data_IF_645434861566
#
_entry.id   IF_645434861566
#
_cell.length_a   1.000
_cell.length_b   1.000
_cell.length_c   1.000
_cell.angle_alpha   90.00
_cell.angle_beta   90.00
_cell.angle_gamma   90.00
#
_symmetry.space_group_name_H-M   'P 1'
#
loop_
_entity.id
_entity.type
_entity.pdbx_description
1 polymer ?
#
# COMPACT_ATOMS: atom_id res chain seq x y z
N UNK A 1 4.93 -9.56 3.63
CA UNK A 1 3.76 -9.24 3.31
C UNK A 1 2.53 -10.88 3.93
N UNK A 2 1.10 -10.82 4.25
CA UNK A 2 0.79 -12.02 5.26
C UNK A 2 0.58 -13.08 4.22
N UNK A 3 0.73 -12.73 2.81
CA UNK A 3 0.54 -14.03 1.32
C UNK A 3 1.63 -14.85 1.21
N UNK A 4 2.57 -14.56 2.02
CA UNK A 4 4.15 -15.42 2.30
C UNK A 4 4.47 -16.09 3.17
N UNK A 5 5.13 -17.64 3.26
CA UNK A 5 5.53 -17.63 4.04
C UNK A 5 7.10 -16.77 4.41
N UNK A 6 7.88 -16.78 5.74
CA UNK A 6 7.48 -17.53 7.17
C UNK A 6 5.81 -16.94 7.25
N UNK A 7 4.60 -17.89 7.88
CA UNK A 7 3.83 -16.83 9.00
C UNK A 7 3.96 -16.43 10.56
N UNK A 8 4.74 -15.96 10.28
CA UNK A 8 5.44 -15.64 12.06
C UNK A 8 5.83 -13.94 12.28
N UNK A 9 5.20 -13.69 13.64
CA UNK A 9 5.59 -12.51 14.01
C UNK A 9 7.26 -12.60 14.30
N UNK A 10 8.01 -11.13 14.41
CA UNK A 10 9.68 -11.41 14.30
C UNK A 10 9.21 -9.67 15.49
N UNK A 11 9.96 -10.16 16.29
CA UNK A 11 10.31 -8.87 17.35
C UNK A 11 11.62 -8.82 17.34
N UNK A 12 12.23 -7.48 17.63
CA UNK A 12 13.35 -7.05 17.50
C UNK A 12 14.38 -7.85 17.05
N UNK A 13 14.19 -8.23 15.91
CA UNK A 13 15.47 -8.77 14.89
C UNK A 13 14.97 -10.45 15.01
N UNK A 14 14.09 -11.08 15.85
CA UNK A 14 13.95 -12.69 16.25
C UNK A 14 12.52 -12.78 15.70
N UNK A 15 12.22 -14.27 15.53
CA UNK A 15 11.01 -14.54 15.15
C UNK A 15 10.36 -15.05 17.20
N UNK A 16 9.45 -14.17 17.22
CA UNK A 16 8.63 -14.30 18.60
C UNK A 16 7.71 -15.86 18.46
N UNK A 17 8.37 -16.73 19.89
CA UNK A 17 7.60 -17.66 19.87
C UNK A 17 8.25 -18.64 19.52
N UNK A 18 9.60 -19.23 18.77
CA UNK A 18 10.15 -20.10 18.57
C UNK A 18 10.39 -20.92 19.24
N UNK A 19 10.35 -22.35 18.97
CA UNK A 19 10.95 -23.28 19.85
C UNK A 19 12.22 -23.49 18.82
N UNK A 20 13.18 -23.42 19.60
CA UNK A 20 15.01 -23.80 19.17
C UNK A 20 14.85 -24.86 18.63
N UNK A 21 14.01 -26.24 19.11
CA UNK A 21 14.51 -27.25 18.86
C UNK A 21 13.09 -27.72 17.11
N UNK A 22 12.66 -26.45 17.11
CA UNK A 22 11.68 -26.99 15.97
C UNK A 22 11.83 -25.36 15.07
N UNK A 23 13.27 -25.28 14.18
CA UNK A 23 13.81 -24.21 13.32
C UNK A 23 13.19 -24.11 12.07
N UNK A 24 12.91 -22.95 11.66
CA UNK A 24 11.61 -22.51 10.69
C UNK A 24 12.56 -22.55 9.36
N UNK A 25 12.15 -24.18 8.34
CA UNK A 25 13.56 -23.36 6.94
C UNK A 25 11.89 -23.25 6.16
N UNK A 26 12.75 -21.75 5.09
CA UNK A 26 11.57 -21.45 3.65
C UNK A 26 12.23 -21.87 2.82
N UNK A 27 11.52 -21.86 1.63
CA UNK A 27 12.00 -21.76 0.50
C UNK A 27 11.26 -21.04 -0.60
N UNK A 28 11.70 -20.31 -2.00
CA UNK A 28 10.78 -19.91 -2.86
C UNK A 28 10.69 -20.79 -4.10
N UNK A 29 11.43 -21.35 -4.32
CA UNK A 29 12.09 -22.35 -5.88
C UNK A 29 11.68 -23.67 -5.31
N UNK A 30 11.37 -24.17 -4.43
CA UNK A 30 11.27 -25.73 -4.19
C UNK A 30 10.51 -26.68 -3.22
N UNK A 31 9.80 -27.62 -3.23
CA UNK A 31 8.86 -27.72 -1.26
C UNK A 31 10.72 -27.89 -0.72
N UNK A 32 10.24 -27.68 0.41
CA UNK A 32 10.64 -28.35 2.04
C UNK A 32 9.89 -28.59 2.65
N UNK A 33 10.81 -29.52 3.59
CA UNK A 33 10.01 -30.20 4.62
C UNK A 33 8.78 -31.46 3.66
N UNK A 34 7.67 -31.79 4.88
CA UNK A 34 6.66 -32.52 4.71
C UNK A 34 5.10 -31.55 5.10
N UNK A 35 4.89 -30.49 5.44
CA UNK A 35 4.29 -29.44 5.34
C UNK A 35 2.95 -29.85 4.04
N UNK A 36 1.72 -29.74 3.97
CA UNK A 36 0.75 -29.79 3.61
C UNK A 36 0.79 -28.58 2.35
N UNK A 37 0.45 -28.75 1.27
CA UNK A 37 0.17 -27.72 0.00
C UNK A 37 -1.03 -27.66 -0.54
N UNK A 38 -1.53 -26.52 -1.15
CA UNK A 38 -2.93 -26.23 -1.31
C UNK A 38 -3.02 -26.98 -3.35
N UNK A 39 -1.63 -27.14 -3.38
CA UNK A 39 -2.07 -28.34 -4.88
C UNK A 39 -2.25 -29.83 -4.23
N UNK A 40 -1.00 -29.98 -3.58
CA UNK A 40 -1.40 -31.58 -3.12
C UNK A 40 -2.31 -32.15 -2.17
N UNK A 41 -2.71 -31.02 -1.03
CA UNK A 41 -4.22 -31.53 -0.48
C UNK A 41 -5.20 -30.41 -0.47
N UNK A 42 -6.07 -29.82 -1.27
CA UNK A 42 -6.91 -28.98 -2.12
C UNK A 42 -8.21 -29.26 -0.62
N UNK A 43 -8.20 -30.45 -0.27
CA UNK A 43 -9.31 -30.91 0.92
C UNK A 43 -8.82 -30.10 1.97
N UNK A 44 -7.91 -29.63 2.68
CA UNK A 44 -7.32 -28.49 3.88
C UNK A 44 -7.68 -27.27 3.51
N UNK A 45 -8.05 -26.99 1.95
CA UNK A 45 -7.77 -25.43 2.18
C UNK A 45 -8.98 -24.77 2.10
N UNK A 46 -9.36 -23.99 3.07
CA UNK A 46 -10.49 -23.00 3.57
C UNK A 46 -10.77 -21.77 2.52
N UNK A 47 -9.66 -21.39 2.46
CA UNK A 47 -9.21 -20.10 1.31
C UNK A 47 -9.15 -20.15 0.08
N UNK A 48 -9.86 -20.75 -1.15
CA UNK A 48 -9.20 -21.08 -2.00
C UNK A 48 -7.79 -19.78 -2.89
N UNK A 49 -6.93 -20.30 -3.86
CA UNK A 49 -6.27 -19.47 -4.45
C UNK A 49 -6.91 -19.05 -5.31
N UNK A 50 -6.79 -18.16 -6.31
CA UNK A 50 -7.35 -17.92 -7.56
C UNK A 50 -6.13 -17.72 -8.21
N UNK A 51 -4.67 -18.03 -7.90
CA UNK A 51 -3.95 -17.58 -8.56
C UNK A 51 -2.49 -18.05 -7.35
N UNK A 52 -1.69 -18.19 -8.26
CA UNK A 52 -0.07 -18.07 -7.51
C UNK A 52 0.31 -18.51 -6.08
N UNK A 53 -0.81 -18.67 -5.38
CA UNK A 53 -1.00 -18.97 -3.62
C UNK A 53 -1.43 -20.30 -3.22
N UNK A 54 -0.45 -21.28 -3.94
CA UNK A 54 -1.00 -22.47 -3.65
C UNK A 54 -0.15 -23.51 -3.25
N UNK A 55 0.93 -22.76 -2.59
CA UNK A 55 2.01 -23.53 -1.93
C UNK A 55 2.13 -24.15 -0.28
N UNK A 56 2.39 -23.79 0.62
CA UNK A 56 2.49 -24.57 2.15
C UNK A 56 0.87 -23.65 2.79
N UNK A 57 0.10 -24.78 3.35
CA UNK A 57 -0.75 -24.20 4.25
C UNK A 57 -1.14 -24.19 5.32
N UNK A 58 -1.05 -22.95 5.80
CA UNK A 58 -0.88 -22.02 6.88
C UNK A 58 -2.59 -21.65 7.65
N UNK A 59 -2.95 -22.18 8.72
CA UNK A 59 -4.62 -21.87 9.28
C UNK A 59 -5.28 -22.22 8.22
N UNK A 60 -5.24 -23.23 6.88
CA UNK A 60 -6.26 -23.55 6.21
C UNK A 60 -5.77 -22.53 4.69
N UNK A 61 -5.13 -21.86 4.89
CA UNK A 61 -4.71 -21.07 3.91
C UNK A 61 -3.06 -21.00 2.90
N UNK A 62 -3.50 -21.99 1.82
CA UNK A 62 -2.28 -21.69 1.33
C UNK A 62 -1.40 -20.23 0.65
N UNK A 63 -0.19 -20.54 0.63
CA UNK A 63 0.64 -18.86 0.75
C UNK A 63 1.59 -19.60 -0.29
N UNK A 64 2.31 -18.21 -0.84
CA UNK A 64 3.41 -18.46 -1.64
C UNK A 64 4.61 -18.88 -1.02
N UNK A 65 6.01 -19.67 -1.86
CA UNK A 65 6.38 -20.15 -0.81
C UNK A 65 6.28 -21.44 -0.10
N UNK A 66 7.12 -22.18 0.50
CA UNK A 66 7.53 -23.55 0.83
C UNK A 66 8.08 -23.24 2.29
N UNK A 67 7.14 -23.87 3.54
CA UNK A 67 8.20 -23.69 4.48
C UNK A 67 8.02 -24.87 5.67
N UNK A 68 8.64 -25.32 6.59
CA UNK A 68 8.71 -26.36 7.72
C UNK A 68 9.10 -25.80 9.11
N UNK A 69 9.13 -26.62 9.92
CA UNK A 69 9.52 -25.93 11.36
C UNK A 69 8.46 -24.34 11.86
N UNK A 70 8.95 -24.19 12.93
CA UNK A 70 8.40 -22.70 13.87
C UNK A 70 7.21 -23.22 14.19
N UNK A 71 6.00 -24.58 13.84
CA UNK A 71 4.64 -24.74 14.70
C UNK A 71 4.28 -23.48 15.93
N UNK A 72 4.91 -23.35 17.09
CA UNK A 72 4.87 -22.47 17.89
C UNK A 72 4.62 -21.20 17.81
N UNK A 73 5.07 -20.52 16.91
CA UNK A 73 5.40 -19.37 16.29
C UNK A 73 4.69 -18.84 15.41
N UNK A 74 3.37 -19.89 14.80
CA UNK A 74 2.93 -19.67 14.05
C UNK A 74 2.08 -18.24 14.03
N UNK A 75 1.26 -17.58 13.86
CA UNK A 75 0.29 -16.71 14.12
C UNK A 75 -0.92 -17.15 13.52
N UNK A 76 -1.83 -16.47 13.68
CA UNK A 76 -3.53 -16.59 13.61
C UNK A 76 -3.80 -15.58 12.88
N UNK A 77 -4.42 -15.71 11.42
CA UNK A 77 -4.51 -14.54 10.26
C UNK A 77 -5.58 -13.36 11.08
N UNK A 78 -6.87 -14.21 11.81
CA UNK A 78 -8.06 -13.18 12.41
C UNK A 78 -7.09 -12.53 13.73
N UNK A 79 -5.96 -12.67 14.03
CA UNK A 79 -5.74 -11.69 15.33
C UNK A 79 -4.89 -10.93 14.98
N UNK A 80 -4.00 -10.97 13.51
CA UNK A 80 -3.00 -10.19 13.27
C UNK A 80 -3.34 -8.80 13.68
N UNK A 81 -4.63 -8.52 13.31
CA UNK A 81 -4.84 -7.12 13.46
C UNK A 81 -4.68 -6.30 14.89
N UNK A 82 -5.13 -6.81 16.02
CA UNK A 82 -5.47 -6.66 17.16
C UNK A 82 -3.91 -6.88 18.18
N UNK A 83 -3.43 -7.91 17.65
CA UNK A 83 -1.56 -8.05 18.30
C UNK A 83 -0.50 -7.00 17.79
N UNK A 84 -0.99 -6.36 16.12
CA UNK A 84 -0.07 -4.98 15.98
C UNK A 84 -0.86 -3.84 16.61
N UNK A 85 -1.97 -3.91 16.45
CA UNK A 85 -2.95 -2.58 17.41
C UNK A 85 -2.37 -2.37 18.74
N UNK A 86 -2.44 -3.83 19.84
CA UNK A 86 -1.93 -3.72 21.04
C UNK A 86 -0.24 -2.97 21.19
N UNK A 87 0.58 -4.07 20.40
CA UNK A 87 1.37 -3.59 20.65
C UNK A 87 2.28 -2.15 20.32
N UNK A 88 1.55 -1.68 19.02
CA UNK A 88 0.86 0.10 18.77
C UNK A 88 0.83 0.51 20.15
N UNK A 89 -0.52 -0.01 20.59
CA UNK A 89 -0.67 1.13 21.72
C UNK A 89 0.11 1.14 23.23
N UNK A 90 0.84 -0.40 23.09
CA UNK A 90 1.62 -0.05 24.02
C UNK A 90 2.89 0.90 24.24
N UNK A 91 3.34 0.60 22.66
CA UNK A 91 4.52 1.65 22.00
C UNK A 91 4.29 3.15 22.55
N UNK A 92 3.07 3.63 22.15
CA UNK A 92 2.89 4.68 22.53
C UNK A 92 2.89 5.48 24.07
N UNK A 93 2.11 4.71 24.65
CA UNK A 93 2.17 4.47 26.14
C UNK A 93 3.23 4.51 26.87
N UNK A 94 4.24 3.69 26.68
CA UNK A 94 5.54 3.40 27.02
C UNK A 94 6.68 4.57 26.95
N UNK A 95 6.16 5.43 25.46
CA UNK A 95 6.79 6.52 24.74
C UNK A 95 6.53 7.98 25.16
N UNK A 96 4.91 8.18 25.77
CA UNK A 96 4.67 9.18 26.17
C UNK A 96 5.15 10.26 26.49
N UNK A 97 6.27 10.07 27.31
CA UNK A 97 6.78 11.60 27.60
C UNK A 97 7.85 12.01 27.02
N UNK A 98 8.14 11.30 25.91
CA UNK A 98 9.36 11.55 25.02
C UNK A 98 8.87 11.79 23.41
N UNK A 99 9.93 12.32 22.56
CA UNK A 99 8.95 12.55 21.38
C UNK A 99 9.30 10.57 20.61
N UNK A 100 8.57 10.42 20.08
CA UNK A 100 8.82 8.91 19.60
C UNK A 100 7.85 9.00 17.63
N UNK A 101 8.81 8.42 17.09
CA UNK A 101 8.19 7.86 15.80
C UNK A 101 7.81 6.44 15.63
N UNK A 102 6.53 6.46 15.11
CA UNK A 102 5.74 4.88 15.25
C UNK A 102 5.66 4.85 13.48
N UNK A 103 6.26 4.25 12.87
CA UNK A 103 6.03 3.58 11.27
C UNK A 103 5.16 2.06 11.43
N UNK A 104 3.75 2.25 11.37
CA UNK A 104 2.59 1.38 11.64
C UNK A 104 2.13 0.69 10.17
N UNK A 105 3.05 0.21 9.27
CA UNK A 105 2.51 -0.90 8.01
C UNK A 105 1.37 -2.06 8.73
N UNK A 106 0.05 -1.98 8.27
CA UNK A 106 -1.03 -2.86 8.79
C UNK A 106 -0.99 -3.63 7.41
N UNK A 107 -1.12 -4.86 7.67
CA UNK A 107 -1.89 -6.49 6.82
C UNK A 107 -3.17 -6.23 5.86
N UNK A 108 -4.05 -4.89 6.22
CA UNK A 108 -5.44 -4.65 6.37
C UNK A 108 -4.79 -3.37 4.84
N UNK A 109 -5.43 -3.75 3.58
CA UNK A 109 -6.73 -4.56 3.24
C UNK A 109 -6.06 -5.55 2.24
N UNK A 110 -4.57 -5.87 2.63
CA UNK A 110 -3.95 -7.06 1.76
C UNK A 110 -4.61 -8.18 1.70
N UNK A 111 -4.63 -9.10 0.86
CA UNK A 111 -4.68 -10.49 0.62
C UNK A 111 -3.87 -11.80 1.41
N UNK A 112 -3.83 -12.48 1.93
CA UNK A 112 -5.67 -13.49 2.29
C UNK A 112 -6.20 -12.54 3.36
N UNK A 113 -7.17 -11.79 2.84
CA UNK A 113 -8.04 -11.17 3.54
C UNK A 113 -9.20 -12.10 4.46
N UNK A 114 -8.85 -11.80 5.80
CA UNK A 114 -9.17 -12.71 7.18
C UNK A 114 -9.62 -11.86 7.92
N UNK A 115 -10.80 -11.25 8.40
CA UNK A 115 -11.48 -10.18 9.22
C UNK A 115 -11.21 -11.16 10.56
N UNK A 116 -10.84 -10.94 11.57
CA UNK A 116 -11.08 -11.06 12.95
C UNK A 116 -12.98 -11.22 12.92
N UNK A 117 -13.32 -12.41 13.98
CA UNK A 117 -14.63 -12.74 13.86
C UNK A 117 -15.90 -11.56 14.51
N UNK A 118 -15.50 -10.69 15.20
CA UNK A 118 -16.41 -9.40 15.06
C UNK A 118 -16.69 -8.97 14.11
N UNK A 119 -15.64 -8.64 13.10
CA UNK A 119 -15.99 -7.76 11.73
C UNK A 119 -16.19 -8.93 10.75
N UNK A 120 -16.45 -10.33 10.74
CA UNK A 120 -17.00 -11.22 10.01
C UNK A 120 -18.80 -10.71 9.23
N UNK A 121 -18.70 -10.72 8.02
CA UNK A 121 -20.23 -10.08 7.74
C UNK A 121 -20.61 -9.27 8.26
N UNK A 122 -19.98 -8.01 8.48
CA UNK A 122 -20.21 -6.93 8.98
C UNK A 122 -20.36 -5.42 8.00
N UNK A 123 -19.77 -5.63 6.85
CA UNK A 123 -19.73 -4.91 5.96
C UNK A 123 -20.66 -5.02 4.44
N UNK A 124 -21.14 -5.99 4.08
CA UNK A 124 -21.85 -6.32 3.06
C UNK A 124 -21.32 -6.47 2.08
N UNK A 125 -20.01 -6.42 1.68
CA UNK A 125 -18.96 -6.00 1.22
C UNK A 125 -18.32 -7.60 0.92
N UNK A 126 -18.32 -8.42 1.88
CA UNK A 126 -18.04 -9.45 1.63
C UNK A 126 -16.50 -9.57 2.32
N UNK A 127 -15.51 -10.17 2.22
CA UNK A 127 -14.27 -10.31 3.60
C UNK A 127 -13.72 -8.79 3.23
N UNK A 128 -13.49 -8.47 2.05
CA UNK A 128 -12.75 -7.39 1.49
C UNK A 128 -13.27 -6.02 2.04
N UNK A 129 -14.80 -5.61 2.37
CA UNK A 129 -15.25 -4.76 3.00
C UNK A 129 -15.31 -5.33 4.48
N UNK A 130 -15.08 -6.31 5.18
CA UNK A 130 -15.26 -6.88 6.55
C UNK A 130 -13.49 -6.26 6.94
N UNK A 131 -12.64 -6.51 5.92
CA UNK A 131 -11.03 -6.13 6.68
C UNK A 131 -11.25 -4.31 6.32
N UNK A 132 -11.81 -3.80 5.53
CA UNK A 132 -12.14 -2.43 5.68
C UNK A 132 -12.56 -1.71 6.82
N UNK A 133 -13.31 -2.75 7.32
CA UNK A 133 -13.75 -2.02 8.59
C UNK A 133 -12.93 -2.33 9.67
N UNK A 134 -12.14 -3.81 9.63
CA UNK A 134 -11.43 -4.12 10.88
C UNK A 134 -9.68 -2.90 10.44
N UNK A 135 -9.70 -2.53 9.16
CA UNK A 135 -8.48 -1.04 9.63
C UNK A 135 -9.28 -0.21 10.23
N UNK A 136 -10.37 0.18 9.68
CA UNK A 136 -10.92 1.73 10.54
C UNK A 136 -10.89 1.34 12.06
N UNK A 137 -11.29 -0.05 12.48
CA UNK A 137 -11.27 0.15 13.69
C UNK A 137 -10.03 0.07 14.08
N UNK A 138 -8.45 -0.22 13.71
CA UNK A 138 -7.27 -0.25 13.93
C UNK A 138 -7.04 0.99 14.17
N UNK A 139 -7.51 1.98 13.01
CA UNK A 139 -7.22 3.27 13.28
C UNK A 139 -7.63 4.33 14.29
N UNK A 140 -8.87 3.38 14.91
CA UNK A 140 -9.82 4.14 16.02
C UNK A 140 -9.14 4.01 17.33
N UNK A 141 -8.57 2.66 17.34
CA UNK A 141 -8.04 2.83 18.38
C UNK A 141 -6.74 3.45 18.39
N UNK A 142 -5.72 3.38 17.74
CA UNK A 142 -4.64 4.15 17.36
C UNK A 142 -4.97 5.95 17.73
N UNK A 143 -5.86 6.32 16.96
CA UNK A 143 -6.38 7.58 18.03
C UNK A 143 -7.19 7.99 19.24
N UNK A 144 -7.74 7.14 19.45
CA UNK A 144 -8.74 6.80 21.28
C UNK A 144 -7.55 6.62 22.08
N UNK A 145 -5.93 5.84 21.59
CA UNK A 145 -4.87 5.71 23.02
C UNK A 145 -4.29 7.30 22.75
N UNK A 146 -3.98 7.99 22.02
CA UNK A 146 -3.85 9.22 21.53
C UNK A 146 -4.36 10.66 22.36
N UNK A 147 -5.72 10.45 22.46
CA UNK A 147 -6.85 11.34 22.89
C UNK A 147 -6.79 10.56 24.46
N UNK A 148 -6.84 9.55 24.54
CA UNK A 148 -6.84 9.13 26.35
C UNK A 148 -5.36 9.62 26.84
N UNK A 149 -4.16 9.74 26.47
CA UNK A 149 -3.05 9.92 26.92
C UNK A 149 -2.86 11.28 26.34
N UNK A 150 -3.75 12.05 26.15
CA UNK A 150 -3.66 13.62 25.87
C UNK A 150 -2.54 13.94 24.74
N UNK A 151 -1.99 13.44 23.75
CA UNK A 151 -1.24 13.18 22.94
C UNK A 151 -1.75 13.69 21.52
N UNK A 152 -2.79 14.19 21.46
CA UNK A 152 -3.55 14.28 20.36
C UNK A 152 -2.96 15.35 19.69
N UNK A 153 -2.88 16.67 20.00
CA UNK A 153 -2.62 17.94 20.08
C UNK A 153 -0.90 18.17 19.96
N UNK A 154 -0.15 17.16 20.04
CA UNK A 154 1.36 17.17 19.55
C UNK A 154 1.96 16.34 19.08
N UNK A 155 0.87 15.15 17.94
CA UNK A 155 1.42 14.27 17.22
C UNK A 155 0.89 14.81 15.97
N UNK A 156 1.66 14.44 15.06
CA UNK A 156 1.15 14.11 13.49
C UNK A 156 0.69 12.50 13.30
N UNK A 157 -0.32 12.69 12.99
CA UNK A 157 -1.07 11.29 12.60
C UNK A 157 -1.05 11.59 10.82
N UNK A 158 -0.84 10.69 10.58
CA UNK A 158 -0.76 10.12 8.70
C UNK A 158 -1.23 8.68 8.66
N UNK A 159 -2.03 8.97 7.60
CA UNK A 159 -2.43 8.05 7.47
C UNK A 159 -2.63 8.16 5.56
N UNK A 160 -1.87 6.31 5.28
CA UNK A 160 -2.15 6.28 3.49
C UNK A 160 -1.61 4.84 3.24
N UNK A 161 -1.49 5.01 2.20
CA UNK A 161 -1.00 3.38 1.49
C UNK A 161 0.04 3.16 0.56
N UNK A 162 0.37 2.15 0.32
CA UNK A 162 1.67 1.81 -0.44
C UNK A 162 1.15 2.31 -1.69
N UNK A 163 0.30 1.61 -2.28
CA UNK A 163 -0.38 1.83 -3.94
C UNK A 163 -1.77 1.87 -4.00
N UNK A 164 -2.24 1.98 -4.89
CA UNK A 164 -3.87 2.36 -5.48
C UNK A 164 -4.12 0.61 -4.95
N UNK A 165 -5.34 0.34 -5.25
CA UNK A 165 -6.50 -0.92 -4.87
C UNK A 165 -6.15 -2.03 -6.30
N UNK A 166 -6.75 -3.40 -5.50
CA UNK A 166 -6.66 -4.16 -6.50
C UNK A 166 -7.55 -5.16 -5.97
N UNK A 167 -8.36 -5.81 -6.89
CA UNK A 167 -9.87 -6.20 -5.97
C UNK A 167 -9.24 -7.94 -5.78
N UNK A 168 -9.07 -8.28 -6.82
CA UNK A 168 -8.57 -10.48 -6.52
C UNK A 168 -7.04 -10.16 -6.44
N UNK A 169 -6.12 -10.10 -5.43
CA UNK A 169 -4.76 -10.74 -5.91
C UNK A 169 -4.54 -11.95 -5.13
N UNK A 170 -5.05 -12.70 -5.66
CA UNK A 170 -4.63 -13.95 -5.38
C UNK A 170 -5.28 -15.18 -4.78
N UNK A 171 -6.96 -14.87 -4.00
CA UNK A 171 -7.55 -15.40 -3.64
C UNK A 171 -8.78 -15.54 -4.10
N UNK A 172 -9.68 -16.18 -3.91
CA UNK A 172 -10.98 -16.55 -4.47
C UNK A 172 -12.21 -16.55 -3.05
N UNK A 173 -12.29 -14.81 -3.05
CA UNK A 173 -12.49 -14.42 -1.47
C UNK A 173 -14.20 -13.28 -1.97
N UNK A 174 -14.42 -13.86 -2.98
CA UNK A 174 -15.33 -13.01 -3.26
C UNK A 174 -15.36 -11.62 -3.58
N UNK A 175 -14.57 -11.36 -4.05
CA UNK A 175 -14.07 -9.45 -3.72
C UNK A 175 -14.82 -9.09 -4.91
N UNK A 176 -15.10 -9.11 -6.47
CA UNK A 176 -16.04 -8.88 -7.71
C UNK A 176 -17.34 -9.27 -7.18
N UNK A 177 -17.71 -9.90 -6.68
CA UNK A 177 -19.00 -10.93 -6.79
C UNK A 177 -19.90 -10.13 -5.94
N UNK A 178 -18.97 -9.69 -4.84
CA UNK A 178 -19.82 -8.49 -3.45
C UNK A 178 -19.26 -7.11 -3.37
N UNK A 179 -18.61 -6.67 -4.41
CA UNK A 179 -18.83 -5.25 -4.88
C UNK A 179 -19.90 -4.38 -4.02
N UNK A 180 -21.43 -4.47 -4.71
CA UNK A 180 -22.26 -4.26 -4.33
C UNK A 180 -22.50 -2.34 -4.42
N UNK A 181 -21.91 -2.22 -5.85
CA UNK A 181 -21.80 -1.04 -6.20
C UNK A 181 -21.12 0.21 -5.36
N UNK A 182 -20.07 -0.55 -4.52
CA UNK A 182 -18.42 -0.01 -3.87
C UNK A 182 -17.75 -0.09 -5.33
N UNK A 183 -17.07 1.47 -5.32
CA UNK A 183 -15.90 1.73 -6.86
C UNK A 183 -14.05 1.83 -6.03
N UNK A 184 -13.76 0.48 -5.64
CA UNK A 184 -12.89 0.74 -4.78
C UNK A 184 -11.58 1.94 -5.66
N UNK A 185 -11.65 2.03 -6.89
CA UNK A 185 -10.72 3.37 -7.57
C UNK A 185 -11.49 4.05 -7.71
N UNK A 186 -12.79 4.49 -7.27
CA UNK A 186 -13.39 5.75 -7.67
C UNK A 186 -13.46 6.31 -8.85
N UNK A 187 -13.31 7.37 -9.78
CA UNK A 187 -13.42 8.11 -10.45
C UNK A 187 -11.88 7.52 -11.74
N UNK A 188 -10.68 6.73 -10.88
CA UNK A 188 -9.66 6.67 -11.67
C UNK A 188 -9.41 5.33 -12.31
N UNK A 189 -8.67 5.40 -13.72
CA UNK A 189 -7.94 3.94 -14.04
C UNK A 189 -6.90 3.58 -13.74
N UNK A 190 -7.49 2.39 -13.64
CA UNK A 190 -6.15 1.25 -13.92
C UNK A 190 -6.40 0.89 -11.37
N UNK A 191 -4.91 0.63 -11.19
CA UNK A 191 -5.51 0.30 -9.77
C UNK A 191 -4.06 -0.17 -9.44
N UNK A 192 -3.60 -1.23 -8.99
CA UNK A 192 -2.08 -1.83 -7.70
C UNK A 192 -1.39 -2.54 -9.36
N UNK A 193 -0.81 -2.21 -9.57
CA UNK A 193 0.14 -2.65 -11.02
C UNK A 193 0.24 -1.08 -12.15
N UNK A 194 -0.17 -0.54 -12.33
CA UNK A 194 -0.83 0.66 -13.26
C UNK A 194 -0.34 1.80 -13.09
N UNK A 195 0.00 2.45 -14.43
CA UNK A 195 0.78 3.49 -14.96
C UNK A 195 -0.20 4.73 -14.64
N UNK A 196 -1.59 3.95 -15.06
CA UNK A 196 -3.16 4.82 -14.35
C UNK A 196 -3.02 5.43 -13.19
N UNK A 197 -3.69 6.83 -13.14
CA UNK A 197 -4.10 7.32 -11.68
C UNK A 197 -4.26 6.24 -10.30
N UNK A 198 -5.37 5.86 -10.64
CA UNK A 198 -5.59 4.63 -9.34
C UNK A 198 -4.25 3.58 -9.26
N UNK A 199 -3.51 3.69 -10.08
CA UNK A 199 -1.94 2.86 -9.44
C UNK A 199 -1.19 3.49 -8.08
N UNK A 200 -1.12 4.69 -8.04
CA UNK A 200 -0.56 5.44 -7.06
C UNK A 200 -1.47 6.91 -6.75
N UNK A 201 -2.55 7.20 -7.00
CA UNK A 201 -3.16 8.17 -6.41
C UNK A 201 -3.74 7.46 -5.43
N UNK A 202 -2.86 7.58 -4.43
CA UNK A 202 -3.34 7.10 -3.07
C UNK A 202 -4.11 7.74 -1.86
N UNK A 203 -4.94 7.76 -0.49
CA UNK A 203 -5.32 8.44 0.06
C UNK A 203 -4.19 8.94 0.93
N UNK A 204 -3.89 10.12 1.21
CA UNK A 204 -3.30 10.89 2.59
C UNK A 204 -3.38 11.36 3.42
N UNK A 205 -3.65 11.48 3.81
CA UNK A 205 -4.49 12.14 5.23
C UNK A 205 -3.93 12.47 6.67
N UNK A 206 -3.68 13.62 7.04
CA UNK A 206 -2.91 13.85 7.83
C UNK A 206 -3.47 14.76 9.27
N UNK A 207 -3.76 14.56 10.32
CA UNK A 207 -4.31 14.82 11.49
C UNK A 207 -3.37 15.26 12.71
N UNK A 208 -3.15 16.87 13.18
CA UNK A 208 -2.40 17.39 13.77
C UNK A 208 -3.33 18.91 14.41
N UNK A 209 -4.39 18.42 15.43
CA UNK A 209 -5.70 19.28 15.87
C UNK A 209 -4.64 20.74 16.31
N UNK A 210 -3.69 21.02 16.96
CA UNK A 210 -3.25 21.94 17.59
C UNK A 210 -2.18 23.23 16.28
N UNK A 211 -2.33 22.52 15.15
CA UNK A 211 -1.34 23.50 14.26
C UNK A 211 -1.87 23.28 12.69
N UNK A 212 -3.19 22.36 12.27
CA UNK A 212 -3.16 21.88 10.95
C UNK A 212 -4.97 22.36 11.51
N UNK A 213 -5.59 22.86 10.80
CA UNK A 213 -6.91 22.84 10.18
C UNK A 213 -7.81 22.24 9.05
N UNK A 214 -8.75 21.49 9.40
CA UNK A 214 -9.62 20.87 8.29
C UNK A 214 -9.41 21.11 7.15
N UNK A 215 -8.38 20.96 5.90
CA UNK A 215 -9.06 21.79 4.41
C UNK A 215 -8.64 20.21 3.64
N UNK A 216 -8.49 20.59 2.07
CA UNK A 216 -8.44 19.81 0.90
C UNK A 216 -6.96 20.48 0.12
N UNK A 217 -6.08 19.68 0.07
CA UNK A 217 -5.14 20.18 -0.54
C UNK A 217 -5.29 19.22 -2.22
N UNK A 218 -4.95 20.55 -2.91
CA UNK A 218 -5.09 20.04 -4.50
C UNK A 218 -3.50 19.95 -5.24
N UNK A 219 -2.68 20.33 -4.07
CA UNK A 219 -1.03 20.22 -4.32
C UNK A 219 -0.43 18.86 -4.84
N UNK A 220 0.10 18.87 -6.47
CA UNK A 220 1.46 17.44 -6.18
C UNK A 220 1.88 17.24 -5.43
N UNK A 221 1.68 16.08 -4.40
CA UNK A 221 2.66 15.88 -3.66
C UNK A 221 3.12 14.49 -3.08
N UNK A 222 4.39 13.81 -3.12
CA UNK A 222 4.92 12.64 -2.97
C UNK A 222 5.13 12.11 -1.80
N UNK A 223 4.81 10.38 -1.20
CA UNK A 223 5.42 10.30 0.04
C UNK A 223 6.36 10.50 0.54
N UNK A 224 7.46 10.33 -0.40
CA UNK A 224 8.82 10.44 -0.24
C UNK A 224 9.29 12.04 0.05
N UNK A 225 8.30 12.51 0.08
CA UNK A 225 8.72 14.20 0.40
C UNK A 225 8.37 14.42 1.93
N UNK A 226 7.43 13.67 2.45
CA UNK A 226 7.63 13.21 3.99
C UNK A 226 8.47 13.20 4.63
N UNK A 227 9.63 13.10 4.13
CA UNK A 227 11.18 12.42 5.01
C UNK A 227 11.79 14.09 4.99
N UNK A 228 12.06 14.69 3.92
CA UNK A 228 12.65 16.42 4.16
C UNK A 228 11.96 17.14 4.53
N UNK A 229 10.34 16.90 4.63
CA UNK A 229 9.37 18.12 5.47
C UNK A 229 9.89 17.77 6.67
N UNK A 230 9.21 16.48 7.15
CA UNK A 230 9.75 16.23 8.47
C UNK A 230 11.12 16.79 8.72
N UNK A 231 12.06 16.45 8.31
CA UNK A 231 13.61 16.75 8.75
C UNK A 231 13.58 18.40 9.03
N UNK A 232 12.88 19.10 7.95
CA UNK A 232 12.60 20.63 7.92
C UNK A 232 11.60 20.84 9.32
N UNK A 233 10.77 20.52 9.43
CA UNK A 233 9.48 20.97 10.60
C UNK A 233 10.48 20.31 11.77
N UNK A 234 11.60 19.32 12.17
CA UNK A 234 12.32 18.88 13.20
C UNK A 234 14.21 19.94 13.21
N UNK A 235 14.07 20.87 11.71
CA UNK A 235 15.38 21.77 11.96
C UNK A 235 16.82 20.40 11.39
N UNK A 236 16.40 19.42 11.11
CA UNK A 236 17.59 18.99 11.13
C UNK A 236 18.12 18.55 9.83
N UNK A 237 19.36 18.85 9.56
CA UNK A 237 19.63 18.98 7.93
C UNK A 237 19.73 17.56 7.56
N UNK A 238 19.39 17.22 5.92
CA UNK A 238 19.41 16.24 5.30
C UNK A 238 20.93 15.61 5.77
N UNK A 239 21.14 14.48 5.50
CA UNK A 239 22.71 13.83 5.50
C UNK A 239 23.19 13.87 3.94
N UNK A 240 24.01 14.38 3.61
CA UNK A 240 24.59 14.85 2.31
C UNK A 240 24.52 12.52 1.71
N UNK A 241 23.63 12.66 -0.13
CA UNK A 241 22.61 11.73 -0.24
C UNK A 241 21.86 11.30 -0.09
N UNK A 242 21.55 11.70 1.48
CA UNK A 242 19.96 11.04 1.71
C UNK A 242 18.80 11.59 1.16
N UNK A 243 17.96 10.68 0.77
CA UNK A 243 16.83 11.06 -0.16
C UNK A 243 16.54 11.60 -1.17
N UNK A 244 17.46 11.46 -2.45
CA UNK A 244 17.60 12.61 -3.29
C UNK A 244 16.56 12.91 -3.84
N UNK A 245 15.41 12.32 -3.87
CA UNK A 245 14.23 12.61 -4.55
C UNK A 245 13.43 12.70 -3.97
N UNK A 246 13.94 13.20 -2.55
CA UNK A 246 12.59 13.81 -1.24
C UNK A 246 12.89 15.54 -1.62
N UNK A 247 11.75 16.61 -1.17
CA UNK A 247 11.72 17.36 -1.31
C UNK A 247 11.34 17.97 -0.53
N UNK A 248 11.37 18.97 -0.05
CA UNK A 248 10.41 19.95 1.17
C UNK A 248 9.55 20.47 1.37
N UNK A 249 8.00 20.26 1.95
CA UNK A 249 6.88 20.75 1.24
C UNK A 249 6.39 20.47 2.50
N UNK A 250 6.84 21.01 3.57
CA UNK A 250 6.30 21.34 4.90
C UNK A 250 5.14 21.89 5.24
N UNK A 251 5.20 23.07 4.24
CA UNK A 251 4.25 24.01 4.71
C UNK A 251 2.75 23.59 3.68
N UNK A 252 3.32 22.72 2.84
CA UNK A 252 1.70 22.28 2.27
C UNK A 252 1.27 21.11 2.90
N UNK A 253 2.23 20.24 3.36
CA UNK A 253 1.76 19.14 4.01
C UNK A 253 0.95 19.60 5.50
N UNK A 254 1.36 20.99 5.83
CA UNK A 254 0.78 21.62 7.39
C UNK A 254 -0.88 21.93 6.97
N UNK A 255 -0.56 22.47 5.08
CA UNK A 255 -2.23 23.34 5.09
C UNK A 255 -1.90 24.64 4.71
N UNK A 256 -0.61 25.09 4.93
CA UNK A 256 -0.42 26.75 5.17
C UNK A 256 -0.17 27.25 3.33
N UNK A 257 0.22 26.72 2.43
CA UNK A 257 0.54 26.84 1.14
C UNK A 257 -0.36 25.87 0.38
N UNK A 258 -0.09 25.79 -1.29
CA UNK A 258 -0.01 25.00 -2.07
C UNK A 258 0.63 24.65 -3.23
N UNK A 259 2.19 24.82 -2.72
CA UNK A 259 3.25 24.75 -3.13
C UNK A 259 3.57 23.02 -3.76
N UNK A 260 3.31 23.25 -5.10
CA UNK A 260 3.41 21.92 -5.56
C UNK A 260 5.03 21.41 -6.25
N UNK A 261 4.80 20.07 -6.01
CA UNK A 261 5.96 19.36 -7.01
C UNK A 261 5.70 19.70 -8.24
N UNK A 262 6.93 19.99 -8.89
CA UNK A 262 7.01 20.84 -10.68
C UNK A 262 6.46 19.64 -11.07
N UNK A 263 6.74 18.11 -10.98
CA UNK A 263 6.74 17.09 -10.97
C UNK A 263 6.62 15.79 -10.44
N UNK A 264 5.96 14.85 -10.63
CA UNK A 264 6.01 13.45 -10.02
C UNK A 264 5.89 12.20 -11.22
N UNK A 265 6.91 11.58 -10.84
CA UNK A 265 7.67 10.26 -12.03
C UNK A 265 6.74 9.00 -11.16
N UNK A 266 6.19 8.16 -11.85
CA UNK A 266 5.48 6.88 -11.60
C UNK A 266 5.89 6.13 -12.21
N UNK A 267 5.69 4.81 -11.99
CA UNK A 267 5.99 3.46 -12.77
C UNK A 267 4.93 2.52 -12.50
N UNK A 268 4.60 1.65 -13.55
CA UNK A 268 3.93 0.69 -13.54
C UNK A 268 5.01 -0.67 -13.01
N UNK A 269 4.32 -2.29 -13.02
CA UNK A 269 4.33 -3.10 -12.85
C UNK A 269 5.79 -3.64 -14.02
N UNK A 270 6.09 -3.25 -15.55
CA UNK A 270 6.80 -3.40 -15.90
C UNK A 270 7.66 -2.23 -16.51
N UNK A 271 7.81 -1.81 -15.29
CA UNK A 271 8.71 -0.37 -15.46
C UNK A 271 9.04 0.67 -16.02
N UNK A 272 7.46 1.16 -16.92
CA UNK A 272 7.11 1.78 -17.70
C UNK A 272 6.83 2.82 -16.83
N UNK A 273 7.11 4.00 -17.53
CA UNK A 273 7.52 5.00 -16.47
C UNK A 273 6.53 6.01 -17.12
N UNK A 274 5.72 6.89 -15.89
CA UNK A 274 4.63 8.02 -16.39
C UNK A 274 5.05 9.22 -15.43
N UNK A 275 4.77 10.48 -16.06
CA UNK A 275 5.39 11.61 -15.39
C UNK A 275 3.93 12.77 -15.38
N UNK A 276 3.42 13.05 -14.27
CA UNK A 276 2.37 13.90 -14.17
C UNK A 276 3.17 15.45 -13.82
N UNK A 277 3.07 16.17 -14.70
CA UNK A 277 2.71 17.77 -14.55
C UNK A 277 2.19 19.07 -14.84
N UNK A 278 1.61 19.32 -13.81
CA UNK A 278 0.70 20.58 -13.95
C UNK A 278 -0.88 19.44 -14.20
N UNK A 279 -1.61 20.13 -15.03
CA UNK A 279 -2.61 19.12 -15.42
C UNK A 279 -2.46 17.64 -16.52
N UNK A 280 -1.05 18.04 -16.65
CA UNK A 280 -1.02 16.59 -17.96
C UNK A 280 -0.41 15.16 -17.59
N UNK A 281 -0.59 13.97 -17.98
CA UNK A 281 -0.07 13.00 -16.88
C UNK A 281 0.04 12.54 -18.70
N UNK A 282 1.91 12.25 -19.08
CA UNK A 282 2.41 11.57 -19.99
C UNK A 282 2.87 10.14 -19.68
N UNK A 283 2.38 8.53 -20.07
CA UNK A 283 3.38 7.75 -20.20
C UNK A 283 3.86 7.33 -21.34
N UNK A 284 4.80 6.94 -21.34
CA UNK A 284 5.86 6.68 -22.32
C UNK A 284 5.09 5.18 -22.99
N UNK A 285 5.46 5.25 -24.90
CA UNK A 285 5.77 4.24 -24.99
C UNK A 285 6.26 2.71 -24.47
N UNK A 286 5.40 1.74 -24.44
CA UNK A 286 5.80 0.32 -24.22
C UNK A 286 5.37 -0.57 -24.89
N UNK A 287 6.33 -1.85 -24.97
CA UNK A 287 6.02 -3.12 -26.08
C UNK A 287 5.55 -4.55 -24.98
N UNK A 288 5.18 -3.81 -23.44
CA UNK A 288 5.08 -4.88 -22.33
C UNK A 288 3.63 -5.12 -22.39
N UNK A 289 3.32 -6.56 -21.69
CA UNK A 289 1.24 -6.25 -21.66
C UNK A 289 0.97 -5.37 -21.49
N UNK A 290 -0.81 -4.97 -22.18
CA UNK A 290 -1.37 -3.72 -21.53
C UNK A 290 -1.92 -4.12 -20.72
N UNK A 291 -2.01 -5.41 -19.91
CA UNK A 291 -3.00 -6.15 -18.71
C UNK A 291 -2.27 -6.99 -18.84
N UNK A 292 -1.97 -7.06 -16.52
CA UNK A 292 -1.80 -7.37 -15.87
C UNK A 292 -2.56 -9.48 -16.19
N UNK A 293 -1.72 -10.31 -16.23
CA UNK A 293 -2.26 -11.52 -16.36
C UNK A 293 -3.01 -11.98 -15.31
N UNK A 294 -2.54 -12.05 -14.38
CA UNK A 294 -3.62 -12.75 -12.79
C UNK A 294 -4.40 -12.16 -12.59
N UNK A 295 -4.14 -10.28 -12.65
CA UNK A 295 -5.00 -9.64 -11.57
C UNK A 295 -6.24 -8.78 -12.93
N UNK A 296 -5.59 -9.17 -13.90
CA UNK A 296 -6.79 -8.29 -15.18
C UNK A 296 -6.40 -6.83 -14.72
N UNK A 297 -5.63 -6.23 -13.69
CA UNK A 297 -5.17 -4.97 -13.99
C UNK A 297 -4.87 -4.56 -15.46
N UNK A 298 -5.40 -3.22 -15.87
CA UNK A 298 -4.94 -2.11 -16.73
C UNK A 298 -3.47 -1.48 -16.69
N UNK A 299 -1.99 -2.19 -17.23
CA UNK A 299 -1.13 -1.37 -16.73
C UNK A 299 -0.83 -0.33 -17.37
N UNK A 300 -1.47 0.37 -18.25
CA UNK A 300 -1.12 1.30 -18.97
C UNK A 300 -0.14 1.32 -19.69
N UNK A 301 0.29 -0.05 -20.46
CA UNK A 301 1.48 -0.30 -21.18
C UNK A 301 0.51 0.41 -23.10
N UNK A 302 1.15 0.96 -23.39
CA UNK A 302 0.93 1.12 -24.80
C UNK A 302 2.31 1.07 -26.47
N UNK A 303 2.25 1.18 -27.27
CA UNK A 303 3.48 1.25 -28.30
C UNK A 303 3.62 3.23 -28.38
N UNK A 304 1.95 3.17 -28.60
CA UNK A 304 1.79 4.80 -28.81
C UNK A 304 2.69 5.51 -27.52
N UNK A 305 2.66 6.78 -27.67
CA UNK A 305 2.82 7.85 -26.72
C UNK A 305 1.51 7.79 -25.84
N UNK A 306 0.88 8.02 -24.67
CA UNK A 306 -0.61 8.53 -24.33
C UNK A 306 -0.54 9.67 -23.44
N UNK A 307 -1.09 10.85 -23.65
CA UNK A 307 -1.24 12.21 -22.94
C UNK A 307 -2.87 12.32 -22.01
N UNK A 308 -2.81 12.77 -21.45
CA UNK A 308 -4.37 12.46 -20.58
C UNK A 308 -4.10 14.15 -19.92
N UNK A 309 -5.36 14.42 -20.02
CA UNK A 309 -5.74 16.14 -19.24
C UNK A 309 -6.22 15.70 -18.12
N UNK A 310 -5.80 15.38 -17.05
CA UNK A 310 -6.14 15.15 -15.48
C UNK A 310 -7.39 16.39 -15.08
N UNK A 311 -7.38 17.72 -15.45
CA UNK A 311 -8.43 18.43 -15.28
C UNK A 311 -10.00 17.91 -15.93
N UNK A 312 -9.59 17.90 -17.01
CA UNK A 312 -11.05 17.50 -17.39
C UNK A 312 -11.32 16.29 -17.88
N UNK A 313 -10.27 15.30 -18.01
CA UNK A 313 -10.58 13.43 -18.07
C UNK A 313 -9.58 12.85 -16.80
N UNK A 314 -9.89 12.67 -15.60
CA UNK A 314 -9.09 12.55 -14.84
C UNK A 314 -9.47 10.77 -14.16
N UNK A 315 -10.12 10.40 -15.33
CA UNK A 315 -10.63 8.56 -15.52
C UNK A 315 -9.73 8.54 -16.32
N UNK A 316 -8.58 9.30 -17.52
CA UNK A 316 -8.14 9.03 -18.44
C UNK A 316 -8.24 7.95 -19.15
N UNK A 317 -9.40 8.59 -19.75
CA UNK A 317 -10.22 7.79 -21.11
C UNK A 317 -9.54 8.39 -22.39
N UNK A 318 -9.26 9.54 -22.68
CA UNK A 318 -9.17 10.11 -23.88
C UNK A 318 -7.82 10.14 -23.91
N UNK A 319 -6.89 9.36 -24.75
CA UNK A 319 -5.59 9.95 -25.31
C UNK A 319 -5.68 11.04 -25.89
N UNK A 320 -4.96 12.23 -25.27
CA UNK A 320 -5.07 13.48 -27.06
C UNK A 320 -3.33 13.65 -27.28
N UNK A 321 -2.62 12.54 -27.09
CA UNK A 321 -0.99 12.38 -27.34
C UNK A 321 -1.03 12.93 -28.76
N UNK A 322 -2.08 13.31 -29.70
CA UNK A 322 -1.79 13.36 -31.03
C UNK A 322 -2.41 14.80 -31.52
N UNK A 323 -3.29 15.33 -30.59
CA UNK A 323 -3.44 16.98 -30.52
C UNK A 323 -2.79 18.25 -29.71
N UNK A 324 -1.39 17.02 -28.59
CA UNK A 324 -1.17 18.15 -28.24
C UNK A 324 0.66 17.46 -28.27
N UNK A 325 1.45 17.38 -29.85
CA UNK A 325 2.47 17.06 -29.79
C UNK A 325 3.80 17.91 -29.17
N UNK A 326 3.30 18.91 -28.47
CA UNK A 326 4.59 19.58 -27.66
C UNK A 326 4.51 19.33 -26.24
N UNK A 327 3.54 19.20 -25.53
CA UNK A 327 3.01 18.72 -24.43
C UNK A 327 3.76 16.87 -24.08
N UNK A 328 3.82 16.49 -25.75
CA UNK A 328 4.63 14.92 -25.14
C UNK A 328 5.73 14.99 -25.68
N UNK A 329 6.46 16.22 -26.07
CA UNK A 329 7.83 16.14 -26.13
C UNK A 329 8.20 16.75 -25.45
N UNK A 330 7.42 17.83 -24.67
CA UNK A 330 8.35 18.53 -23.21
C UNK A 330 8.58 17.34 -22.70
N UNK A 331 7.00 17.06 -21.74
CA UNK A 331 7.31 15.61 -20.87
C UNK A 331 7.66 14.82 -20.99
N UNK A 332 8.12 14.12 -22.61
CA UNK A 332 8.83 13.09 -22.16
C UNK A 332 10.39 13.23 -22.36
N UNK A 333 10.58 14.43 -22.93
CA UNK A 333 12.14 15.17 -22.62
C UNK A 333 12.35 15.10 -21.16
N UNK A 334 11.84 15.80 -20.65
CA UNK A 334 11.48 15.51 -18.75
C UNK A 334 11.84 14.34 -18.73
N UNK A 335 11.27 13.50 -18.64
CA UNK A 335 11.45 12.28 -18.05
C UNK A 335 12.54 11.41 -18.39
N UNK A 336 12.75 11.18 -19.93
CA UNK A 336 14.17 11.39 -19.73
C UNK A 336 15.17 11.61 -19.29
N UNK A 337 15.56 13.32 -18.80
CA UNK A 337 16.06 13.60 -17.89
C UNK A 337 16.04 13.15 -16.88
N UNK A 338 15.11 12.99 -15.70
CA UNK A 338 15.05 12.05 -15.02
C UNK A 338 15.73 10.94 -14.54
N UNK A 339 15.41 9.75 -15.93
CA UNK A 339 16.45 8.84 -16.06
C UNK A 339 17.81 8.56 -15.64
N UNK A 340 18.49 9.75 -16.12
CA UNK A 340 20.00 10.10 -16.54
C UNK A 340 20.17 10.28 -15.37
N UNK A 341 19.59 10.94 -13.72
CA UNK A 341 19.94 11.38 -12.99
C UNK A 341 21.02 9.95 -11.85
#
# INVERSE_FOLDING_TARGET
TVDRVPCVFVENGHVAGLDPNDPITVNYDHKVGNWPTGEENPELVKLKPSQGHNNTIINGIPRIGWMTGGKSALWKDEDIADIITDKAKNFIASHKEEPFFLYMGTQDVHVPRVPHPRFAGKSGLGTRGDVILQLDWTIGEIMNTLDSLQLTDNTIFIFTSDNGPVIDDGYQDQAFELLNGHTPMGIYRGGKYSAYEAGTRIPFILRWPAKVKPNKQQALFSQIDVYASLAALLKQPLPKGAAPDSQEHLNTLLGKDDANREYIVQLNLNNTLAIVKGQWKYIEPSDAPAIEYWTRMELGNDRQPQLYDLSSDPSEKNNVAKLHPEAVRELSELLKSVKTR
#
